data_IF_669453633253
#
_entry.id   IF_669453633253
#
_cell.length_a   1.000
_cell.length_b   1.000
_cell.length_c   1.000
_cell.angle_alpha   90.00
_cell.angle_beta   90.00
_cell.angle_gamma   90.00
#
_symmetry.space_group_name_H-M   'P 1'
#
loop_
_entity.id
_entity.type
_entity.pdbx_description
1 polymer ?
#
# COMPACT_ATOMS: atom_id res chain seq x y z
N UNK A 1 7.19 5.57 -7.74
CA UNK A 1 5.78 4.74 -8.40
C UNK A 1 6.21 3.46 -7.91
N UNK A 2 4.89 2.61 -7.94
CA UNK A 2 4.94 1.28 -7.42
C UNK A 2 3.85 0.45 -8.96
N UNK A 3 4.21 -0.69 -9.66
CA UNK A 3 3.38 -0.41 -10.52
C UNK A 3 2.70 -2.07 -10.56
N UNK A 4 1.33 -2.27 -10.50
CA UNK A 4 1.06 -3.56 -10.49
C UNK A 4 0.15 -3.99 -11.98
N UNK A 5 -0.47 -5.16 -11.93
CA UNK A 5 -1.25 -5.44 -13.38
C UNK A 5 -2.05 -4.85 -13.22
N UNK A 6 -2.95 -4.26 -12.53
CA UNK A 6 -4.18 -3.18 -12.55
C UNK A 6 -4.09 -1.74 -11.67
N UNK A 7 -3.02 -1.94 -10.78
CA UNK A 7 -3.02 -0.28 -10.61
C UNK A 7 -2.04 0.35 -10.75
N UNK A 8 -1.94 1.35 -10.35
CA UNK A 8 -0.70 2.66 -10.32
C UNK A 8 -0.56 3.20 -8.85
N UNK A 9 0.98 2.71 -8.06
CA UNK A 9 0.32 3.50 -6.70
C UNK A 9 1.37 4.47 -6.71
N UNK A 10 1.13 5.48 -6.31
CA UNK A 10 1.73 6.97 -5.69
C UNK A 10 2.61 7.40 -4.94
N UNK A 11 3.33 7.81 -4.93
CA UNK A 11 3.92 8.05 -3.71
C UNK A 11 3.12 9.19 -2.85
N UNK A 12 2.40 9.16 -2.06
CA UNK A 12 1.90 9.79 -1.11
C UNK A 12 3.09 11.41 -0.50
N UNK A 13 3.40 12.30 -1.08
CA UNK A 13 4.60 13.18 -0.53
C UNK A 13 4.20 13.94 1.27
N UNK A 14 2.97 14.14 1.13
CA UNK A 14 2.12 14.76 2.63
C UNK A 14 2.29 13.96 3.41
N UNK A 15 2.07 12.22 3.36
CA UNK A 15 2.28 11.52 4.32
C UNK A 15 3.47 10.57 4.25
N UNK A 16 4.65 10.77 3.50
CA UNK A 16 5.54 10.27 3.85
C UNK A 16 7.16 11.00 4.47
N UNK A 17 7.99 10.18 4.77
CA UNK A 17 9.27 10.89 5.13
C UNK A 17 10.33 10.12 4.42
N UNK A 18 12.00 10.24 5.08
CA UNK A 18 12.74 9.89 4.31
C UNK A 18 12.93 8.22 5.12
N UNK A 19 12.14 8.09 5.24
CA UNK A 19 12.11 6.36 6.25
C UNK A 19 10.77 5.36 6.23
N UNK A 20 9.76 6.26 6.11
CA UNK A 20 8.53 5.48 6.08
C UNK A 20 7.57 6.38 5.00
N UNK A 21 7.39 5.81 3.61
CA UNK A 21 6.77 5.92 2.58
C UNK A 21 5.81 5.60 2.46
N UNK A 22 4.68 6.31 1.97
CA UNK A 22 3.46 5.67 1.55
C UNK A 22 2.92 5.93 0.03
N UNK A 23 2.95 5.11 -0.67
CA UNK A 23 2.48 4.98 -1.52
C UNK A 23 0.59 4.62 -1.74
N UNK A 24 -0.28 5.02 -2.76
CA UNK A 24 -1.36 5.01 -2.77
C UNK A 24 -2.03 4.76 -4.23
N UNK A 25 -2.95 4.45 -4.34
CA UNK A 25 -4.06 4.04 -5.42
C UNK A 25 -5.57 4.09 -5.14
N UNK A 26 -6.52 4.49 -5.84
CA UNK A 26 -8.01 4.29 -5.73
C UNK A 26 -8.01 3.26 -6.93
N UNK A 27 -9.15 2.21 -6.30
CA UNK A 27 -9.82 1.30 -7.33
C UNK A 27 -10.97 0.79 -7.08
N UNK A 28 -11.78 1.00 -7.99
CA UNK A 28 -13.06 1.27 -7.68
C UNK A 28 -13.24 2.11 -6.68
N UNK A 29 -14.17 1.60 -5.81
CA UNK A 29 -14.72 2.57 -4.18
C UNK A 29 -13.96 2.34 -3.03
N UNK A 30 -12.53 1.77 -3.40
CA UNK A 30 -11.93 1.25 -2.40
C UNK A 30 -10.54 2.07 -2.68
N UNK A 31 -9.61 2.55 -1.41
CA UNK A 31 -8.43 3.14 -1.37
C UNK A 31 -7.29 2.25 -1.47
N UNK A 32 -6.46 1.57 -1.85
CA UNK A 32 -4.99 0.76 -1.23
C UNK A 32 -3.73 1.18 -1.13
N UNK A 33 -3.16 1.27 0.32
CA UNK A 33 -1.76 2.00 0.37
C UNK A 33 -0.95 0.87 0.79
N UNK A 34 0.37 1.00 -0.06
CA UNK A 34 1.36 -0.07 0.35
C UNK A 34 2.33 1.19 0.71
N UNK A 35 2.65 1.04 2.53
CA UNK A 35 3.53 1.18 3.40
C UNK A 35 4.80 0.41 3.08
N UNK A 36 6.18 1.44 3.48
CA UNK A 36 7.46 1.25 3.45
C UNK A 36 8.21 1.42 4.09
N UNK A 37 8.39 0.56 5.13
CA UNK A 37 9.13 0.75 5.80
C UNK A 37 10.66 0.70 6.10
N UNK A 38 11.71 1.51 5.86
CA UNK A 38 13.02 1.20 5.15
C UNK A 38 13.96 1.22 6.75
N UNK A 39 12.98 1.83 7.90
CA UNK A 39 14.08 1.42 9.15
C UNK A 39 14.81 -0.21 9.29
N UNK A 40 13.70 -0.87 8.83
CA UNK A 40 14.15 -2.80 8.82
C UNK A 40 15.01 -3.16 7.72
N UNK A 41 15.76 -3.88 7.52
CA UNK A 41 16.92 -4.27 7.00
C UNK A 41 16.73 -6.17 6.68
N UNK A 42 15.97 -6.41 5.49
CA UNK A 42 15.68 -5.68 4.72
C UNK A 42 14.64 -4.68 4.84
N UNK A 43 14.01 -3.75 4.07
CA UNK A 43 13.11 -2.99 4.39
C UNK A 43 11.76 -4.23 4.27
N UNK A 44 10.46 -3.56 5.03
CA UNK A 44 9.34 -3.83 5.16
C UNK A 44 8.12 -3.43 4.71
N UNK A 45 7.24 -4.33 3.80
CA UNK A 45 6.50 -3.76 3.17
C UNK A 45 4.91 -3.99 3.43
N UNK A 46 3.90 -3.24 3.89
CA UNK A 46 2.37 -3.09 3.96
C UNK A 46 1.81 -2.79 3.40
N UNK A 47 0.31 -4.31 3.18
CA UNK A 47 -0.66 -3.29 1.94
C UNK A 47 -1.74 -2.88 3.06
N UNK A 48 -2.24 -2.08 3.04
CA UNK A 48 -3.44 -1.48 3.61
C UNK A 48 -4.73 -1.49 2.79
N UNK A 49 -5.88 -1.62 2.79
CA UNK A 49 -7.17 -1.42 2.71
C UNK A 49 -7.98 -0.37 3.15
N UNK A 50 -8.21 1.17 2.93
CA UNK A 50 -8.51 2.33 3.57
C UNK A 50 -9.99 2.37 3.30
N UNK A 51 -11.08 2.48 4.24
CA UNK A 51 -12.29 2.36 4.01
C UNK A 51 -13.03 3.47 4.82
N UNK A 52 -14.22 4.24 4.68
CA UNK A 52 -14.99 5.26 5.22
C UNK A 52 -15.73 4.41 6.02
N UNK A 53 -15.69 4.58 7.49
CA UNK A 53 -17.13 3.97 8.51
C UNK A 53 -17.18 5.85 9.07
N UNK A 54 -18.70 5.81 8.47
CA UNK A 54 -19.15 7.22 8.54
C UNK A 54 -18.39 8.26 8.17
N UNK A 55 -18.13 9.23 9.16
CA UNK A 55 -16.78 10.48 9.31
C UNK A 55 -15.58 9.90 9.03
N UNK A 56 -15.30 8.51 9.59
CA UNK A 56 -13.94 8.43 9.92
C UNK A 56 -13.23 7.56 8.86
N UNK A 57 -11.87 7.74 8.25
CA UNK A 57 -10.99 7.50 7.84
C UNK A 57 -10.61 6.14 8.23
N UNK A 58 -10.79 4.71 8.42
CA UNK A 58 -10.06 3.79 8.57
C UNK A 58 -8.95 3.08 7.61
N UNK A 59 -8.14 2.46 8.39
CA UNK A 59 -7.46 1.57 7.31
C UNK A 59 -7.98 0.17 8.21
N UNK A 60 -7.77 -1.14 7.37
CA UNK A 60 -7.29 -2.56 7.27
C UNK A 60 -5.96 -2.95 6.75
N UNK A 61 -5.08 -3.85 7.85
CA UNK A 61 -3.66 -4.41 7.07
C UNK A 61 -4.47 -5.09 6.20
N UNK A 62 -3.94 -6.43 5.32
CA UNK A 62 -3.89 -7.02 4.51
C UNK A 62 -3.32 -7.54 4.41
N UNK A 63 -2.13 -7.56 3.83
CA UNK A 63 -0.57 -8.40 4.16
C UNK A 63 0.57 -7.75 4.23
N UNK A 64 1.40 -8.49 4.49
CA UNK A 64 2.73 -7.55 4.74
C UNK A 64 3.97 -8.80 4.48
N UNK A 65 5.32 -8.33 3.99
CA UNK A 65 6.65 -8.94 3.44
C UNK A 65 7.30 -8.04 3.47
N UNK A 66 8.89 -8.56 3.79
CA UNK A 66 10.04 -8.03 3.43
C UNK A 66 10.40 -7.93 2.05
N UNK A 67 9.78 -8.58 1.18
CA UNK A 67 9.68 -8.70 -0.62
C UNK A 67 8.76 -8.03 -1.16
N UNK A 68 9.15 -7.05 -2.40
CA UNK A 68 8.68 -6.39 -3.04
C UNK A 68 7.55 -7.14 -3.74
N UNK A 69 8.09 -8.47 -4.12
CA UNK A 69 7.57 -9.57 -5.42
C UNK A 69 6.53 -9.99 -4.68
N UNK A 70 6.25 -10.37 -3.46
CA UNK A 70 4.91 -11.07 -2.58
C UNK A 70 4.03 -10.03 -2.41
N UNK A 71 4.23 -9.00 -1.92
CA UNK A 71 3.40 -7.77 -2.21
C UNK A 71 2.51 -6.84 -3.44
N UNK A 72 3.55 -7.17 -4.76
CA UNK A 72 2.83 -7.22 -6.27
C UNK A 72 1.96 -8.44 -6.39
N UNK A 73 2.49 -9.55 -5.92
CA UNK A 73 1.75 -10.99 -6.09
C UNK A 73 0.27 -10.96 -5.39
N UNK A 74 0.55 -10.42 -3.96
CA UNK A 74 -0.69 -10.40 -3.20
C UNK A 74 -1.38 -9.24 -4.27
N UNK A 75 -1.61 -8.09 -4.32
CA UNK A 75 -2.00 -6.84 -4.91
C UNK A 75 -2.93 -7.60 -6.53
N UNK A 76 -1.70 -7.81 -7.38
CA UNK A 76 -2.17 -8.68 -8.55
C UNK A 76 -3.61 -9.80 -8.28
N UNK A 77 -3.15 -10.52 -7.41
CA UNK A 77 -4.36 -11.40 -7.01
C UNK A 77 -5.58 -10.92 -6.03
N UNK A 78 -5.35 -9.90 -5.68
CA UNK A 78 -6.12 -8.98 -4.70
C UNK A 78 -7.35 -8.72 -5.50
N UNK A 79 -6.87 -7.85 -6.78
CA UNK A 79 -7.40 -6.99 -7.66
C UNK A 79 -8.25 -8.03 -8.84
N UNK A 80 -7.88 -9.48 -8.72
CA UNK A 80 -8.21 -10.39 -9.44
C UNK A 80 -8.04 -10.05 -10.85
#
# INVERSE_FOLDING_TARGET
MIITKRALFVLDYDSSDKVIQHYRTEVDLMELEIKIDNTMRPPYYEVFKWFKDGKRKVNERLFGSSHMDKIINFINSYLG
#
